data_IF_684222952274
#
_entry.id   IF_684222952274
#
_cell.length_a   1.000
_cell.length_b   1.000
_cell.length_c   1.000
_cell.angle_alpha   90.00
_cell.angle_beta   90.00
_cell.angle_gamma   90.00
#
_symmetry.space_group_name_H-M   'P 1'
#
loop_
_entity.id
_entity.type
_entity.pdbx_description
1 polymer ?
#
# COMPACT_ATOMS: atom_id res chain seq x y z
N UNK A 1 19.08 5.43 -46.65
CA UNK A 1 18.64 6.22 -45.10
C UNK A 1 18.24 5.48 -44.36
N UNK A 2 18.45 5.54 -43.32
CA UNK A 2 18.11 5.06 -41.97
C UNK A 2 16.73 5.22 -41.97
N UNK A 3 15.94 4.13 -41.27
CA UNK A 3 14.24 4.03 -41.02
C UNK A 3 13.94 5.39 -39.95
N UNK A 4 13.08 6.13 -40.50
CA UNK A 4 13.25 6.76 -38.96
C UNK A 4 12.74 6.38 -37.67
N UNK A 5 13.52 6.63 -36.50
CA UNK A 5 13.21 6.43 -35.21
C UNK A 5 11.44 6.39 -34.67
N UNK A 6 10.76 5.40 -34.52
CA UNK A 6 9.43 5.38 -34.35
C UNK A 6 9.69 4.43 -32.82
N UNK A 7 8.70 5.49 -31.96
CA UNK A 7 8.29 4.88 -30.64
C UNK A 7 7.09 3.18 -30.46
N UNK A 8 7.15 2.06 -30.00
CA UNK A 8 6.98 0.85 -30.30
C UNK A 8 5.42 1.18 -29.51
N UNK A 9 4.53 2.20 -29.24
CA UNK A 9 3.65 2.21 -28.47
C UNK A 9 2.54 2.44 -29.17
N UNK A 10 2.03 2.34 -30.46
CA UNK A 10 1.14 2.53 -31.48
C UNK A 10 0.74 3.86 -31.61
N UNK A 11 -0.67 4.38 -32.01
CA UNK A 11 -1.57 5.30 -32.10
C UNK A 11 -2.51 5.54 -30.86
N UNK A 12 -2.59 4.67 -29.92
CA UNK A 12 -3.62 4.62 -29.01
C UNK A 12 -2.89 4.90 -27.53
N UNK A 13 -3.33 6.30 -26.87
CA UNK A 13 -2.79 6.37 -25.84
C UNK A 13 -3.83 6.69 -24.64
N UNK A 14 -5.08 6.57 -24.76
CA UNK A 14 -5.78 6.31 -23.83
C UNK A 14 -5.24 5.06 -22.68
N UNK A 15 -6.01 5.54 -21.19
CA UNK A 15 -5.81 4.77 -20.34
C UNK A 15 -6.33 3.50 -20.28
N UNK A 16 -5.60 2.15 -20.63
CA UNK A 16 -5.64 0.95 -20.88
C UNK A 16 -5.21 -0.26 -19.82
N UNK A 17 -5.78 -0.59 -18.87
CA UNK A 17 -4.24 -1.35 -17.70
C UNK A 17 -3.89 -2.90 -18.74
N UNK A 18 -4.92 -3.28 -19.94
CA UNK A 18 -4.78 -4.66 -20.24
C UNK A 18 -3.36 -4.73 -21.05
N UNK A 19 -3.65 -3.54 -21.64
CA UNK A 19 -2.39 -2.89 -22.98
C UNK A 19 -1.63 -3.01 -22.54
N UNK A 20 -1.26 -1.79 -21.50
CA UNK A 20 0.16 -1.58 -20.48
C UNK A 20 0.19 -3.46 -19.98
N UNK A 21 -0.29 -3.90 -19.52
CA UNK A 21 0.15 -5.40 -18.92
C UNK A 21 0.90 -5.56 -19.93
N UNK A 22 0.68 -6.00 -21.42
CA UNK A 22 1.34 -6.33 -22.51
C UNK A 22 2.40 -5.70 -22.42
N UNK A 23 2.22 -4.57 -22.80
CA UNK A 23 3.11 -3.79 -23.64
C UNK A 23 4.39 -3.24 -22.61
N UNK A 24 4.41 -3.02 -21.39
CA UNK A 24 5.07 -2.82 -20.63
C UNK A 24 6.39 -3.64 -20.50
N UNK A 25 6.52 -4.86 -20.12
CA UNK A 25 7.11 -5.77 -20.37
C UNK A 25 8.55 -5.65 -21.65
N UNK A 26 7.76 -5.46 -22.50
CA UNK A 26 8.29 -5.41 -23.42
C UNK A 26 9.28 -4.17 -23.94
N UNK A 27 9.37 -2.79 -23.18
CA UNK A 27 9.46 -1.83 -22.96
C UNK A 27 10.82 -1.47 -22.28
N UNK A 28 10.33 -2.22 -21.32
CA UNK A 28 10.99 -1.94 -19.79
C UNK A 28 12.44 -2.07 -20.15
N UNK A 29 12.96 -1.13 -19.52
CA UNK A 29 14.60 -0.28 -19.65
C UNK A 29 15.14 -0.20 -20.57
N UNK A 30 14.16 0.56 -21.81
CA UNK A 30 14.68 0.83 -22.65
C UNK A 30 14.66 2.20 -23.01
N UNK A 31 15.90 3.20 -22.36
CA UNK A 31 16.13 4.72 -22.79
C UNK A 31 15.94 4.87 -24.35
N UNK A 32 15.15 6.09 -24.49
CA UNK A 32 14.87 6.62 -26.19
C UNK A 32 15.97 7.70 -25.97
N UNK A 33 16.14 7.73 -26.96
CA UNK A 33 17.28 9.08 -27.30
C UNK A 33 16.77 10.05 -26.86
N UNK A 34 17.17 11.23 -26.33
CA UNK A 34 16.78 12.77 -26.56
C UNK A 34 16.28 13.26 -27.54
N UNK A 35 14.95 13.76 -27.53
CA UNK A 35 14.39 14.30 -28.74
C UNK A 35 14.03 15.44 -28.36
N UNK A 36 14.17 16.78 -29.42
CA UNK A 36 13.58 17.43 -29.11
C UNK A 36 12.71 18.08 -30.34
N UNK A 37 12.67 17.27 -31.47
CA UNK A 37 11.87 17.25 -32.31
C UNK A 37 11.09 16.15 -32.69
N UNK A 38 9.33 15.86 -33.50
CA UNK A 38 9.09 14.64 -33.80
C UNK A 38 8.25 15.01 -34.88
N UNK A 39 8.85 13.28 -35.65
CA UNK A 39 8.28 13.63 -37.18
C UNK A 39 6.61 13.97 -37.39
N UNK A 40 6.41 13.21 -36.15
CA UNK A 40 4.63 13.51 -36.52
C UNK A 40 3.69 14.00 -34.51
N UNK A 41 2.86 14.30 -34.77
CA UNK A 41 2.02 14.30 -33.88
C UNK A 41 2.04 12.85 -32.50
N UNK A 42 1.93 11.94 -33.39
CA UNK A 42 1.75 10.80 -32.92
C UNK A 42 3.19 10.56 -32.15
N UNK A 43 4.12 10.50 -32.38
CA UNK A 43 5.46 10.42 -31.81
C UNK A 43 5.62 10.90 -30.42
N UNK A 44 5.43 12.46 -30.84
CA UNK A 44 5.15 13.50 -30.06
C UNK A 44 4.18 13.04 -28.19
N UNK A 45 3.03 13.14 -28.95
CA UNK A 45 1.94 12.27 -27.93
C UNK A 45 2.49 11.29 -26.87
N UNK A 46 3.24 10.21 -27.76
CA UNK A 46 3.80 8.92 -27.72
C UNK A 46 4.57 8.99 -26.67
N UNK A 47 5.78 10.14 -26.79
CA UNK A 47 6.69 10.64 -25.78
C UNK A 47 6.18 11.07 -24.37
N UNK A 48 5.14 12.19 -24.79
CA UNK A 48 4.86 12.75 -23.41
C UNK A 48 3.91 11.82 -22.77
N UNK A 49 3.00 11.16 -22.75
CA UNK A 49 1.81 10.36 -22.58
C UNK A 49 2.79 8.75 -21.89
N UNK A 50 3.95 8.71 -22.68
CA UNK A 50 4.10 6.76 -22.19
C UNK A 50 5.38 7.07 -21.02
N UNK A 51 5.95 7.98 -20.74
CA UNK A 51 7.13 8.42 -19.63
C UNK A 51 5.94 8.61 -18.52
N UNK A 52 4.96 9.27 -18.35
CA UNK A 52 3.77 9.12 -17.78
C UNK A 52 2.95 7.59 -17.00
N UNK A 53 2.93 7.09 -18.13
CA UNK A 53 2.31 5.97 -18.14
C UNK A 53 2.79 5.04 -17.47
N UNK A 54 4.11 4.70 -17.70
CA UNK A 54 5.50 3.65 -17.53
C UNK A 54 5.47 4.10 -15.59
N UNK A 55 5.84 5.33 -15.37
CA UNK A 55 6.09 5.41 -14.51
C UNK A 55 5.07 5.14 -13.68
N UNK A 56 3.66 5.17 -13.60
CA UNK A 56 2.54 5.60 -12.94
C UNK A 56 2.31 4.02 -12.79
N UNK A 57 2.00 3.15 -13.92
CA UNK A 57 1.94 1.99 -13.74
C UNK A 57 2.45 0.68 -13.09
N UNK A 58 4.24 1.35 -12.88
CA UNK A 58 4.47 0.32 -12.12
C UNK A 58 4.53 0.79 -10.52
N UNK A 59 3.92 1.94 -10.06
CA UNK A 59 3.59 1.91 -8.90
C UNK A 59 1.95 1.42 -8.77
N UNK A 60 1.05 1.57 -9.16
CA UNK A 60 -0.13 0.89 -9.39
C UNK A 60 0.01 -0.64 -9.45
N UNK A 61 1.08 -1.36 -10.07
CA UNK A 61 1.14 -2.76 -10.38
C UNK A 61 2.06 -3.41 -8.69
N UNK A 62 2.62 -2.37 -8.29
CA UNK A 62 2.94 -2.59 -6.87
C UNK A 62 1.96 -2.73 -5.68
N UNK A 63 0.99 -1.29 -5.96
CA UNK A 63 0.27 -1.23 -5.11
C UNK A 63 -0.97 -2.38 -5.25
N UNK A 64 -1.54 -2.75 -5.97
CA UNK A 64 -2.25 -4.09 -6.27
C UNK A 64 -1.51 -5.48 -5.76
N UNK A 65 -0.62 -5.71 -5.84
CA UNK A 65 -0.03 -6.78 -5.09
C UNK A 65 0.06 -6.30 -3.64
N UNK A 66 0.73 -5.35 -3.45
CA UNK A 66 0.62 -4.65 -1.48
C UNK A 66 -0.32 -5.23 -1.21
N UNK A 67 -1.79 -4.86 -1.74
CA UNK A 67 -3.27 -4.99 -1.45
C UNK A 67 -3.95 -6.73 -1.50
N UNK A 68 -2.73 -7.35 -2.19
CA UNK A 68 -3.22 -8.68 -1.78
C UNK A 68 -2.23 -9.56 -1.11
N UNK A 69 -1.45 -9.22 0.06
CA UNK A 69 -0.51 -9.50 0.58
C UNK A 69 -0.84 -9.53 2.00
N UNK A 70 -1.22 -10.75 2.55
CA UNK A 70 -1.87 -10.43 3.96
C UNK A 70 -0.91 -10.22 5.31
N UNK A 71 -1.16 -9.39 5.86
CA UNK A 71 -0.55 -8.72 7.02
C UNK A 71 -0.83 -8.44 7.93
N UNK A 72 -0.58 -8.93 9.17
CA UNK A 72 -1.08 -9.12 10.47
C UNK A 72 -0.50 -7.70 11.41
N UNK A 73 -1.07 -7.10 11.79
CA UNK A 73 -1.67 -6.18 12.54
C UNK A 73 -1.57 -6.09 13.88
N UNK A 74 -1.31 -5.19 15.04
CA UNK A 74 -1.57 -5.02 16.18
C UNK A 74 -2.03 -3.51 16.43
N UNK A 75 -3.38 -3.85 17.35
CA UNK A 75 -3.81 -2.50 17.93
C UNK A 75 -4.00 -2.46 19.21
N UNK A 76 -3.15 -0.63 19.37
CA UNK A 76 -3.56 0.04 20.60
C UNK A 76 -4.01 1.16 20.50
N UNK A 77 -4.83 0.82 21.90
CA UNK A 77 -5.88 1.84 21.67
C UNK A 77 -5.55 3.01 22.04
N UNK A 78 -5.61 4.29 21.28
CA UNK A 78 -5.17 6.16 21.59
C UNK A 78 -5.63 6.59 22.51
N UNK A 79 -6.36 5.90 23.44
CA UNK A 79 -6.56 6.99 24.61
C UNK A 79 -6.83 5.72 25.61
N UNK A 80 -6.90 5.83 26.89
CA UNK A 80 -7.24 4.96 28.40
C UNK A 80 -8.49 4.70 28.35
N UNK A 81 -8.62 3.62 28.96
CA UNK A 81 -10.00 3.24 28.31
C UNK A 81 -10.44 1.64 28.17
N UNK A 82 -11.52 1.33 28.39
CA UNK A 82 -12.12 0.30 27.74
C UNK A 82 -12.14 -0.13 26.20
N UNK A 83 -11.71 -1.21 25.77
CA UNK A 83 -11.43 -1.20 24.25
C UNK A 83 -12.76 -1.40 23.58
N UNK A 84 -13.81 -1.69 24.09
CA UNK A 84 -15.11 -1.64 23.36
C UNK A 84 -15.24 -0.40 22.75
N UNK A 85 -15.55 0.73 24.28
CA UNK A 85 -15.76 1.90 23.50
C UNK A 85 -14.78 3.26 22.85
N UNK A 86 -13.27 2.24 22.84
CA UNK A 86 -12.40 3.18 21.80
C UNK A 86 -12.68 2.90 20.67
N UNK A 87 -12.80 3.80 19.77
CA UNK A 87 -13.36 4.46 18.35
C UNK A 87 -11.62 4.69 17.41
N UNK A 88 -10.68 5.21 18.62
CA UNK A 88 -9.65 5.69 17.87
C UNK A 88 -8.09 4.15 18.16
N UNK A 89 -7.42 3.83 17.75
CA UNK A 89 -6.03 2.93 17.90
C UNK A 89 -5.06 3.26 16.95
N UNK A 90 -3.92 2.86 17.78
CA UNK A 90 -2.70 2.65 16.67
C UNK A 90 -2.69 1.51 16.13
N UNK A 91 -2.42 1.20 14.70
CA UNK A 91 -2.15 -0.09 14.06
C UNK A 91 -0.72 -0.28 13.68
N UNK A 92 -0.18 -1.26 14.27
CA UNK A 92 1.86 -1.23 13.77
C UNK A 92 1.22 -2.59 13.00
N UNK A 93 1.90 -2.56 11.84
CA UNK A 93 1.98 -3.61 10.63
C UNK A 93 3.70 -3.72 10.78
N UNK A 94 3.98 -4.60 11.06
CA UNK A 94 5.40 -5.27 11.10
C UNK A 94 5.17 -5.77 9.48
N UNK A 95 6.20 -4.81 8.59
CA UNK A 95 5.98 -4.96 6.96
C UNK A 95 7.56 -5.76 6.96
N UNK A 96 8.66 -5.85 7.81
CA UNK A 96 9.79 -6.84 7.73
C UNK A 96 10.60 -5.94 6.43
N UNK A 97 12.17 -6.30 6.87
CA UNK A 97 13.02 -5.93 5.44
C UNK A 97 12.88 -6.63 4.30
N UNK A 98 12.41 -7.73 3.83
CA UNK A 98 12.17 -8.16 2.49
C UNK A 98 11.37 -7.71 2.06
N UNK A 99 10.11 -7.43 2.13
CA UNK A 99 9.29 -6.06 1.83
C UNK A 99 8.92 -4.88 1.60
N UNK A 100 9.92 -4.33 2.30
CA UNK A 100 10.73 -2.78 1.93
C UNK A 100 11.36 -2.81 1.02
N UNK A 101 12.71 -3.64 1.18
CA UNK A 101 13.63 -4.04 0.03
C UNK A 101 13.04 -4.03 -1.58
N UNK A 102 12.13 -5.02 -0.98
CA UNK A 102 11.35 -5.40 -2.75
C UNK A 102 10.67 -4.20 -2.96
N UNK A 103 9.70 -3.31 -2.15
CA UNK A 103 8.89 -2.45 -2.28
C UNK A 103 9.40 -1.15 -2.34
N UNK A 104 10.68 -0.60 -2.11
CA UNK A 104 10.83 0.29 -1.42
C UNK A 104 10.82 1.57 -2.33
N UNK A 105 11.02 1.73 -3.62
CA UNK A 105 10.58 3.09 -4.92
C UNK A 105 9.31 3.09 -4.98
N UNK A 106 8.20 1.98 -4.98
CA UNK A 106 6.95 2.30 -5.09
C UNK A 106 6.68 2.29 -3.50
N UNK A 107 7.11 1.99 -2.42
CA UNK A 107 6.61 2.25 -1.39
C UNK A 107 6.60 3.81 -0.83
N UNK A 108 7.79 4.22 -1.16
CA UNK A 108 8.66 6.05 -0.85
C UNK A 108 6.94 6.90 -1.68
N UNK A 109 6.61 6.15 -2.86
CA UNK A 109 5.57 7.27 -3.40
C UNK A 109 4.27 7.20 -2.92
N UNK A 110 3.85 5.92 -3.08
CA UNK A 110 2.33 5.39 -1.83
C UNK A 110 2.54 6.11 -1.04
N UNK A 111 3.41 6.06 -0.11
CA UNK A 111 3.21 6.71 1.46
C UNK A 111 3.35 8.54 1.43
N UNK A 112 3.19 8.75 0.10
CA UNK A 112 2.94 10.50 0.21
C UNK A 112 1.56 10.88 0.73
N UNK A 113 0.99 10.05 0.55
CA UNK A 113 -0.48 10.27 0.81
C UNK A 113 -0.63 9.75 1.57
N UNK A 114 -0.67 10.37 2.88
CA UNK A 114 -1.16 9.87 4.29
C UNK A 114 -2.47 8.88 4.52
N UNK A 115 -3.56 9.20 3.98
CA UNK A 115 -4.83 8.65 4.02
C UNK A 115 -4.66 7.02 3.42
N UNK A 116 -4.75 6.12 3.98
CA UNK A 116 -5.03 4.59 3.39
C UNK A 116 -6.34 4.22 3.99
N UNK A 117 -6.69 2.87 3.53
CA UNK A 117 -7.76 2.10 4.07
C UNK A 117 -7.26 0.95 4.41
N UNK A 118 -7.43 0.50 5.79
CA UNK A 118 -6.96 -0.53 6.10
C UNK A 118 -7.76 -1.37 5.76
N UNK A 119 -8.12 -2.52 5.30
CA UNK A 119 -8.93 -3.54 4.75
C UNK A 119 -8.68 -4.94 5.97
N UNK A 120 -9.58 -5.41 7.02
CA UNK A 120 -9.46 -6.29 8.00
C UNK A 120 -10.23 -7.83 7.79
N UNK A 121 -9.98 -8.56 7.61
CA UNK A 121 -10.07 -9.91 7.58
C UNK A 121 -9.96 -10.71 9.43
N UNK A 122 -11.03 -11.31 9.60
CA UNK A 122 -11.38 -12.27 10.87
C UNK A 122 -10.31 -13.64 10.38
N UNK A 123 -11.18 -14.51 9.52
CA UNK A 123 -10.95 -15.35 8.65
C UNK A 123 -10.74 -15.38 7.90
N UNK A 124 -9.60 -16.39 7.04
CA UNK A 124 -9.06 -16.15 5.71
C UNK A 124 -10.33 -16.86 4.85
N UNK A 125 -11.37 -17.74 5.54
CA UNK A 125 -12.55 -17.65 4.40
C UNK A 125 -13.80 -16.46 4.70
N UNK A 126 -13.37 -15.37 5.08
CA UNK A 126 -14.48 -14.06 4.97
C UNK A 126 -14.47 -13.97 3.33
N UNK A 127 -15.45 -13.42 2.98
CA UNK A 127 -15.57 -13.21 1.71
C UNK A 127 -15.83 -11.17 1.76
N UNK A 128 -15.72 -10.92 2.52
CA UNK A 128 -15.58 -9.10 2.25
C UNK A 128 -15.11 -8.68 3.50
N UNK A 129 -13.55 -7.96 3.78
CA UNK A 129 -13.10 -6.68 4.17
C UNK A 129 -13.84 -6.25 5.11
N UNK A 130 -13.47 -5.82 6.46
CA UNK A 130 -14.07 -4.46 7.06
C UNK A 130 -13.01 -3.28 6.60
N UNK A 131 -13.49 -2.29 6.09
CA UNK A 131 -13.00 -1.29 5.49
C UNK A 131 -12.27 -0.13 6.99
N UNK A 132 -11.51 0.20 7.16
CA UNK A 132 -11.15 1.13 8.83
C UNK A 132 -10.34 2.68 7.74
N UNK A 133 -10.73 3.41 7.93
CA UNK A 133 -10.04 4.92 7.65
C UNK A 133 -8.99 4.96 8.41
N UNK A 134 -7.69 5.46 7.92
CA UNK A 134 -6.18 4.84 8.45
C UNK A 134 -5.11 5.80 7.92
N UNK A 135 -4.60 6.71 8.65
CA UNK A 135 -3.19 7.89 8.52
C UNK A 135 -1.91 6.97 8.69
N UNK A 136 -1.25 7.34 7.75
CA UNK A 136 0.46 7.14 8.15
C UNK A 136 0.84 8.15 8.88
N UNK A 137 1.55 7.85 9.75
CA UNK A 137 2.08 8.23 11.21
C UNK A 137 3.82 8.33 10.90
N UNK A 138 3.88 10.19 10.39
CA UNK A 138 5.45 9.61 10.67
C UNK A 138 6.12 10.17 11.28
N UNK A 139 5.98 10.64 12.57
CA UNK A 139 6.65 10.94 13.97
C UNK A 139 6.47 9.82 14.79
N UNK A 140 7.63 9.14 15.05
CA UNK A 140 7.52 8.17 16.53
C UNK A 140 7.80 8.65 18.05
N UNK A 141 8.33 10.39 17.54
CA UNK A 141 8.94 10.89 18.96
C UNK A 141 7.54 11.32 19.41
N UNK A 142 7.28 11.25 20.61
CA UNK A 142 6.09 11.60 21.58
C UNK A 142 4.63 11.36 21.34
N UNK A 143 4.30 9.79 21.19
CA UNK A 143 3.61 9.21 21.44
C UNK A 143 3.01 8.68 22.81
N UNK A 144 2.76 9.31 23.89
CA UNK A 144 2.87 8.72 25.04
C UNK A 144 2.14 7.30 25.07
N UNK A 145 1.17 6.78 24.75
CA UNK A 145 0.58 5.53 24.17
C UNK A 145 1.03 4.56 23.56
N UNK A 146 2.56 5.17 23.01
CA UNK A 146 3.18 4.05 22.17
C UNK A 146 4.49 3.65 22.97
N UNK A 147 4.86 4.65 23.95
CA UNK A 147 5.82 4.24 25.03
C UNK A 147 6.16 2.76 25.61
N UNK A 148 4.97 2.13 25.97
CA UNK A 148 5.28 0.65 26.26
C UNK A 148 4.78 -0.33 25.16
N UNK A 149 5.00 -0.03 23.83
CA UNK A 149 4.71 -0.47 22.73
C UNK A 149 6.12 0.01 22.16
N UNK A 150 7.76 -0.65 21.68
CA UNK A 150 8.87 -0.77 20.99
C UNK A 150 8.71 -0.87 19.81
N UNK A 151 8.41 0.07 18.78
CA UNK A 151 8.43 0.17 17.41
C UNK A 151 9.27 -0.32 16.58
N UNK A 152 9.73 -0.76 15.66
CA UNK A 152 10.90 -1.06 14.60
C UNK A 152 10.83 -0.16 13.79
N UNK A 153 11.98 0.17 13.00
CA UNK A 153 12.55 0.69 12.19
C UNK A 153 11.54 0.03 10.68
N UNK A 154 11.15 -1.01 10.57
CA UNK A 154 10.73 -1.69 9.67
C UNK A 154 8.87 -1.86 9.98
N UNK A 155 8.76 -1.28 11.10
CA UNK A 155 7.09 -0.80 11.39
C UNK A 155 6.65 -0.48 10.48
N UNK A 156 5.33 -0.47 9.90
CA UNK A 156 4.46 0.88 9.41
C UNK A 156 3.41 1.50 10.95
N UNK A 157 3.07 2.70 10.97
CA UNK A 157 2.82 2.61 12.06
C UNK A 157 1.16 3.52 11.79
N UNK A 158 -0.11 3.33 11.66
CA UNK A 158 -1.39 4.02 11.09
C UNK A 158 -1.85 4.23 12.24
N UNK A 159 -2.31 5.77 11.91
CA UNK A 159 -3.66 6.12 13.36
C UNK A 159 -5.07 5.53 12.49
N UNK A 160 -5.82 4.49 12.88
CA UNK A 160 -6.52 4.07 12.25
C UNK A 160 -8.27 4.50 12.82
N UNK A 161 -9.14 4.72 12.56
CA UNK A 161 -10.41 5.28 12.82
C UNK A 161 -11.41 3.47 12.62
N UNK A 162 -12.36 3.55 13.69
CA UNK A 162 -13.34 2.31 13.65
C UNK A 162 -14.54 2.98 13.13
N UNK A 163 -15.00 2.10 12.06
CA UNK A 163 -15.95 2.46 11.07
C UNK A 163 -17.54 2.41 12.21
N UNK A 164 -18.26 3.28 11.49
CA UNK A 164 -19.08 3.19 12.39
C UNK A 164 -20.34 1.99 11.97
N UNK A 165 -21.28 0.98 12.93
CA UNK A 165 -21.77 0.01 13.25
C UNK A 165 -22.97 0.76 11.63
N UNK A 166 -23.20 1.78 11.22
CA UNK A 166 -23.90 1.67 10.33
C UNK A 166 -23.33 2.22 8.91
N UNK A 167 -22.01 1.76 8.64
CA UNK A 167 -21.06 1.85 7.70
C UNK A 167 -20.73 0.73 7.34
N UNK A 168 -21.10 -0.17 8.29
CA UNK A 168 -20.77 -2.07 8.51
C UNK A 168 -21.47 -3.08 7.47
N UNK A 169 -21.07 -3.58 6.30
CA UNK A 169 -21.43 -4.58 5.95
C UNK A 169 -21.94 -6.14 6.48
N UNK A 170 -21.00 -6.47 7.39
CA UNK A 170 -20.85 -7.08 8.44
C UNK A 170 -20.05 -6.86 9.91
N UNK A 171 -20.33 -7.76 10.73
CA UNK A 171 -20.36 -7.45 11.61
C UNK A 171 -19.07 -7.01 12.35
N UNK A 172 -19.03 -6.43 13.51
CA UNK A 172 -17.40 -5.68 13.85
C UNK A 172 -16.46 -6.73 14.16
N UNK A 173 -15.28 -6.69 13.70
CA UNK A 173 -14.18 -7.39 13.82
C UNK A 173 -13.94 -6.85 15.61
N UNK A 174 -13.68 -8.18 16.31
CA UNK A 174 -13.27 -7.73 17.77
C UNK A 174 -11.91 -7.60 17.82
N UNK A 175 -11.36 -6.45 18.32
CA UNK A 175 -9.55 -6.07 18.36
C UNK A 175 -9.04 -6.86 19.85
N UNK A 176 -8.43 -8.27 19.54
CA UNK A 176 -7.84 -8.50 20.67
C UNK A 176 -6.76 -7.19 21.27
N UNK A 177 -6.30 -6.52 22.08
CA UNK A 177 -5.71 -5.97 22.68
C UNK A 177 -4.22 -6.28 23.31
N UNK A 178 -3.04 -6.28 22.69
CA UNK A 178 -2.29 -7.31 23.84
C UNK A 178 -1.24 -6.16 24.58
N UNK A 179 -0.83 -6.58 25.67
CA UNK A 179 -0.69 -5.15 26.41
C UNK A 179 1.04 -4.74 26.29
N UNK A 180 1.48 -5.46 25.79
CA UNK A 180 3.39 -5.45 24.94
C UNK A 180 3.53 -6.24 23.71
N UNK A 181 4.20 -5.89 22.68
CA UNK A 181 5.04 -6.50 21.59
C UNK A 181 4.98 -7.90 21.40
N UNK A 182 5.76 -8.56 22.79
CA UNK A 182 5.92 -10.28 23.27
C UNK A 182 5.10 -10.29 23.59
N UNK A 183 3.71 -10.23 23.97
CA UNK A 183 2.42 -10.72 24.17
C UNK A 183 1.81 -10.88 22.88
N UNK A 184 1.62 -10.08 21.83
CA UNK A 184 1.29 -9.75 20.70
C UNK A 184 2.14 -11.08 19.80
N UNK A 185 3.47 -10.87 19.70
CA UNK A 185 4.32 -11.91 19.28
C UNK A 185 4.13 -13.40 19.22
N UNK A 186 3.89 -13.48 20.63
CA UNK A 186 3.30 -14.65 21.25
C UNK A 186 1.91 -15.31 21.17
N UNK A 187 1.42 -14.22 20.99
CA UNK A 187 -0.29 -14.33 20.37
C UNK A 187 -0.43 -14.94 18.71
N UNK A 188 1.09 -14.08 18.40
CA UNK A 188 1.20 -14.48 16.41
C UNK A 188 1.31 -15.68 16.39
N UNK A 189 2.22 -16.27 17.34
CA UNK A 189 3.22 -17.66 17.25
C UNK A 189 2.19 -18.99 17.34
N UNK A 190 1.51 -18.55 18.89
CA UNK A 190 0.32 -19.87 18.84
C UNK A 190 -0.68 -19.56 18.27
N UNK A 191 -1.29 -18.60 17.31
CA UNK A 191 -2.38 -18.92 16.41
C UNK A 191 -1.67 -19.51 15.22
N UNK A 192 -0.29 -20.15 14.78
CA UNK A 192 0.24 -20.65 13.91
C UNK A 192 -0.03 -22.34 14.04
N UNK A 193 -0.48 -22.61 15.25
CA UNK A 193 -0.12 -24.06 15.44
C UNK A 193 -1.85 -24.65 16.03
N UNK A 194 -2.85 -23.64 15.68
CA UNK A 194 -4.64 -23.88 15.39
C UNK A 194 -5.07 -23.87 13.94
#
# INVERSE_FOLDING_TARGET
MPVPFGYSYGEEHSWNDARYDEMLPETKGKQFPLALTFDNDNEHVAALTQSQVQDIMWVHKAALEIAEIPLRAYFVPARDGPVYECKLFYAIVPLGRAFLEKYKEAWRRLTKDPLLTLNLWDDKQDEVPVPWTASIQEAMRGIDALDCYPVDVNDLVLYVRRPRNQDLKRDPISVKVCRDRTSATVALQNNKEQ
#
